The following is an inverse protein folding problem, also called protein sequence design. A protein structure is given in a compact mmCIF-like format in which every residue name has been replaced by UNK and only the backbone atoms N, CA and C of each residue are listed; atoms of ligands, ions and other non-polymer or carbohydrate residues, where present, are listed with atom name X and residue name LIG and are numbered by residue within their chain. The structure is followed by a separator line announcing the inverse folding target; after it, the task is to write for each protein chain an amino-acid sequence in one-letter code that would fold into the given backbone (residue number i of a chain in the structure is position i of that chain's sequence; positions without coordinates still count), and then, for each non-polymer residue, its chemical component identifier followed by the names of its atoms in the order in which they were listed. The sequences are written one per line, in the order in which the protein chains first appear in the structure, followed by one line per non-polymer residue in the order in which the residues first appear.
data_IF_453000248875
#
_entry.id   IF_453000248875
#
_cell.length_a   1.000
_cell.length_b   1.000
_cell.length_c   1.000
_cell.angle_alpha   90.00
_cell.angle_beta   90.00
_cell.angle_gamma   90.00
#
_symmetry.space_group_name_H-M   'P 1'
#
loop_
_entity.id
_entity.type
_entity.pdbx_description
1 polymer ?
#
# COMPACT_ATOMS: atom_id res chain seq x y z
N UNK A 1 -3.99 36.42 -41.53
CA UNK A 1 -2.90 35.43 -41.96
C UNK A 1 -2.85 34.72 -39.93
N UNK A 2 -3.36 33.39 -40.18
CA UNK A 2 -3.38 32.36 -38.78
C UNK A 2 -2.42 32.29 -38.45
N UNK A 3 -2.01 33.80 -37.16
CA UNK A 3 -0.60 33.66 -35.88
C UNK A 3 -0.13 31.88 -35.50
N UNK A 4 -1.20 31.22 -35.40
CA UNK A 4 -0.88 29.62 -34.62
C UNK A 4 -2.00 28.85 -35.41
N UNK A 5 -2.10 27.86 -35.88
CA UNK A 5 -2.72 26.62 -36.42
C UNK A 5 -3.13 26.00 -35.23
N UNK A 6 -2.42 25.76 -34.70
CA UNK A 6 -2.84 24.68 -33.50
C UNK A 6 -4.02 25.46 -32.41
N UNK A 7 -3.69 26.92 -32.30
CA UNK A 7 -4.84 27.75 -31.47
C UNK A 7 -5.74 28.22 -32.11
N UNK A 8 -6.13 28.05 -33.14
CA UNK A 8 -7.17 27.91 -34.23
C UNK A 8 -8.00 26.41 -34.26
N UNK A 9 -7.47 25.37 -34.27
CA UNK A 9 -8.11 24.09 -34.04
C UNK A 9 -8.70 24.02 -32.97
N UNK A 10 -7.89 24.46 -31.78
CA UNK A 10 -8.22 23.95 -30.54
C UNK A 10 -9.42 24.52 -30.19
N UNK A 11 -9.96 26.28 -30.54
CA UNK A 11 -11.20 26.85 -30.46
C UNK A 11 -12.04 26.60 -30.67
N UNK A 12 -11.81 25.41 -31.93
CA UNK A 12 -13.57 24.55 -32.29
C UNK A 12 -13.93 23.22 -31.82
N UNK A 13 -13.19 22.47 -30.69
CA UNK A 13 -12.90 21.61 -29.80
C UNK A 13 -14.20 22.08 -28.82
N UNK A 14 -14.84 20.89 -28.32
CA UNK A 14 -15.94 21.50 -27.11
C UNK A 14 -14.66 21.69 -25.99
N UNK A 15 -15.60 22.78 -25.31
CA UNK A 15 -14.27 23.16 -24.05
C UNK A 15 -15.58 23.31 -22.55
N UNK A 16 -14.79 23.19 -21.89
CA UNK A 16 -15.65 23.83 -20.65
C UNK A 16 -14.76 24.06 -19.24
N UNK A 17 -15.11 24.74 -18.37
CA UNK A 17 -14.35 25.62 -17.36
C UNK A 17 -14.35 24.48 -16.26
N UNK A 18 -13.32 24.26 -16.08
CA UNK A 18 -12.88 23.91 -14.66
C UNK A 18 -11.40 24.45 -13.58
N UNK A 19 -11.92 23.40 -12.90
CA UNK A 19 -10.68 24.15 -11.63
C UNK A 19 -9.78 23.31 -11.70
N UNK A 20 -8.33 24.04 -12.10
CA UNK A 20 -6.85 23.65 -11.78
C UNK A 20 -6.11 23.50 -10.44
N UNK A 21 -6.57 22.11 -10.35
CA UNK A 21 -5.73 21.43 -8.57
C UNK A 21 -4.37 21.04 -8.77
N UNK A 22 -3.50 20.99 -7.83
CA UNK A 22 -2.72 20.70 -7.53
C UNK A 22 -2.33 18.83 -8.64
N UNK A 23 -3.49 18.06 -8.75
CA UNK A 23 -2.94 16.81 -9.43
C UNK A 23 -3.24 17.08 -10.91
N UNK A 24 -3.54 18.61 -11.32
CA UNK A 24 -4.21 18.89 -12.62
C UNK A 24 -5.29 19.17 -13.39
N UNK A 25 -6.26 18.94 -13.86
CA UNK A 25 -7.57 19.58 -14.50
C UNK A 25 -8.27 17.87 -14.39
N UNK A 26 -9.29 17.88 -13.65
CA UNK A 26 -10.66 16.76 -13.85
C UNK A 26 -11.52 17.05 -14.86
N UNK A 27 -11.85 16.36 -15.39
CA UNK A 27 -13.26 16.50 -16.61
C UNK A 27 -12.88 14.97 -17.06
N UNK A 28 -14.98 14.62 -17.34
CA UNK A 28 -15.25 13.05 -17.46
C UNK A 28 -14.90 12.22 -16.81
N UNK A 29 -14.54 12.32 -15.53
CA UNK A 29 -13.86 11.50 -13.87
C UNK A 29 -12.30 11.07 -14.61
N UNK A 30 -11.68 11.98 -15.76
CA UNK A 30 -10.44 11.70 -15.99
C UNK A 30 -9.66 12.38 -15.92
N UNK A 31 -8.25 12.22 -14.91
CA UNK A 31 -7.54 13.17 -14.64
C UNK A 31 -6.17 13.80 -15.61
N UNK A 32 -6.13 14.61 -15.61
CA UNK A 32 -5.28 14.71 -16.82
C UNK A 32 -3.95 16.36 -16.10
N UNK A 33 -2.75 15.80 -16.48
CA UNK A 33 -1.40 16.19 -15.98
C UNK A 33 -0.50 16.83 -17.15
N UNK A 34 -0.06 17.33 -16.83
CA UNK A 34 1.38 18.14 -18.11
C UNK A 34 2.44 19.09 -17.30
N UNK A 35 3.40 19.04 -17.49
CA UNK A 35 4.12 19.85 -16.75
C UNK A 35 4.40 21.14 -16.84
N UNK A 36 4.02 21.82 -18.62
CA UNK A 36 3.04 22.84 -18.34
C UNK A 36 2.10 23.65 -17.33
N UNK A 37 1.79 22.77 -16.59
CA UNK A 37 0.26 23.06 -15.79
C UNK A 37 1.17 23.08 -14.50
N UNK A 38 2.20 23.03 -13.92
CA UNK A 38 3.04 23.02 -12.96
C UNK A 38 2.84 24.60 -12.19
N UNK A 39 3.49 25.74 -13.24
CA UNK A 39 3.43 27.02 -13.20
C UNK A 39 2.30 28.00 -13.14
N UNK A 40 0.50 27.10 -13.20
CA UNK A 40 -0.56 27.71 -12.47
C UNK A 40 -0.73 26.85 -11.24
N UNK A 41 -0.57 25.83 -11.05
CA UNK A 41 -0.63 25.78 -9.44
C UNK A 41 -0.25 26.14 -7.99
N UNK A 42 -1.60 26.19 -7.28
CA UNK A 42 -1.38 27.25 -6.21
C UNK A 42 -2.38 28.53 -6.56
N UNK A 43 -2.87 29.18 -7.99
CA UNK A 43 -3.24 29.92 -8.12
C UNK A 43 -4.87 30.13 -7.86
N UNK A 44 -5.55 28.89 -7.66
CA UNK A 44 -6.60 28.28 -7.38
C UNK A 44 -7.36 29.14 -8.58
N UNK A 45 -7.15 28.89 -9.81
CA UNK A 45 -7.75 29.57 -10.90
C UNK A 45 -8.77 28.71 -11.70
N UNK A 46 -9.64 28.85 -12.73
CA UNK A 46 -10.31 28.13 -12.94
C UNK A 46 -10.04 28.25 -14.96
N UNK A 47 -9.67 27.23 -15.29
CA UNK A 47 -8.65 26.98 -16.98
C UNK A 47 -10.06 26.53 -17.45
N UNK A 48 -10.17 26.97 -18.83
CA UNK A 48 -10.54 26.69 -20.14
C UNK A 48 -10.37 25.34 -20.49
N UNK A 49 -10.59 24.08 -20.83
CA UNK A 49 -9.86 22.65 -21.03
C UNK A 49 -11.06 22.55 -22.69
N UNK A 50 -9.96 22.52 -23.27
CA UNK A 50 -10.74 22.01 -24.16
C UNK A 50 -10.34 20.56 -24.90
N UNK A 51 -11.12 19.51 -25.62
CA UNK A 51 -10.94 17.74 -25.76
C UNK A 51 -11.62 17.37 -26.85
N UNK A 52 -11.22 17.05 -27.45
CA UNK A 52 -11.51 16.37 -28.28
C UNK A 52 -12.21 14.68 -28.14
N UNK A 53 -13.65 15.11 -28.73
CA UNK A 53 -14.57 13.99 -28.41
C UNK A 53 -14.26 12.60 -28.57
N UNK A 54 -13.52 12.95 -30.24
CA UNK A 54 -12.94 11.62 -30.42
C UNK A 54 -11.99 10.76 -29.65
N UNK A 55 -10.95 11.49 -28.99
CA UNK A 55 -9.92 11.03 -28.22
C UNK A 55 -10.12 11.52 -27.27
N UNK A 56 -10.04 10.70 -25.94
CA UNK A 56 -9.76 11.56 -24.53
C UNK A 56 -8.82 11.44 -23.27
N UNK A 57 -7.65 10.72 -24.37
CA UNK A 57 -6.35 10.90 -23.81
C UNK A 57 -5.50 12.17 -23.58
N UNK A 58 -5.83 13.42 -24.52
CA UNK A 58 -5.31 14.63 -24.69
C UNK A 58 -6.32 15.67 -24.53
N UNK A 59 -5.91 16.43 -23.33
CA UNK A 59 -6.35 17.62 -23.58
C UNK A 59 -5.93 19.02 -23.61
N UNK A 60 -6.58 20.59 -24.20
CA UNK A 60 -5.59 21.64 -24.23
C UNK A 60 -6.11 22.45 -23.06
N UNK A 61 -5.35 23.03 -22.33
CA UNK A 61 -6.02 23.82 -20.96
C UNK A 61 -5.29 25.26 -21.54
N UNK A 62 -6.54 26.43 -22.12
CA UNK A 62 -5.92 27.33 -22.12
C UNK A 62 -6.28 28.35 -20.71
N UNK A 63 -5.29 28.93 -20.50
CA UNK A 63 -5.05 30.00 -19.36
C UNK A 63 -6.23 31.44 -19.36
N UNK A 64 -6.17 31.68 -18.48
CA UNK A 64 -6.41 33.47 -18.86
C UNK A 64 -5.60 34.38 -19.49
N UNK A 65 -4.55 33.84 -19.59
CA UNK A 65 -3.69 34.93 -20.21
C UNK A 65 -3.49 34.34 -22.03
N UNK A 66 -4.74 33.67 -22.02
CA UNK A 66 -4.74 32.64 -23.66
C UNK A 66 -3.70 31.82 -23.85
N UNK A 67 -2.85 31.36 -22.68
CA UNK A 67 -1.67 30.32 -23.54
C UNK A 67 -2.81 29.37 -23.51
N UNK A 68 -2.04 28.10 -24.61
CA UNK A 68 -2.73 26.54 -24.47
C UNK A 68 -1.89 25.89 -24.24
N UNK A 69 -1.37 25.15 -23.22
CA UNK A 69 -0.98 23.67 -22.81
C UNK A 69 -1.37 22.49 -23.09
N UNK A 70 -0.63 21.78 -23.52
CA UNK A 70 -1.24 20.42 -23.92
C UNK A 70 -1.01 19.37 -22.42
N UNK A 71 -2.15 18.94 -21.76
CA UNK A 71 -2.28 18.06 -20.72
C UNK A 71 -2.88 16.33 -21.26
N UNK A 72 -2.35 15.43 -21.01
CA UNK A 72 -2.27 14.11 -20.90
C UNK A 72 -3.37 13.06 -19.55
N UNK A 73 -3.78 12.44 -20.05
CA UNK A 73 -4.65 11.56 -18.71
C UNK A 73 -3.38 10.99 -18.15
N UNK A 74 -3.63 11.07 -16.76
CA UNK A 74 -2.90 10.33 -16.10
C UNK A 74 -2.82 8.83 -15.53
N UNK A 75 -3.94 8.22 -15.97
CA UNK A 75 -4.47 7.14 -16.14
C UNK A 75 -3.44 6.36 -16.93
N UNK A 76 -1.83 5.73 -16.88
CA UNK A 76 -1.86 4.45 -18.07
C UNK A 76 -2.35 3.80 -19.12
N UNK A 77 -3.49 3.13 -17.87
CA UNK A 77 -4.04 2.47 -18.63
C UNK A 77 -5.31 2.35 -20.00
N UNK A 78 -5.04 3.96 -19.99
CA UNK A 78 -6.43 4.46 -21.03
C UNK A 78 -5.92 4.81 -21.97
N UNK A 79 -6.48 4.01 -23.56
CA UNK A 79 -6.24 3.74 -24.71
C UNK A 79 -6.88 5.24 -24.86
N UNK A 80 -6.13 5.35 -26.23
CA UNK A 80 -6.81 6.42 -27.25
C UNK A 80 -8.51 5.76 -27.81
N UNK A 81 -9.21 6.26 -27.26
CA UNK A 81 -10.56 5.98 -27.20
C UNK A 81 -11.55 7.13 -27.42
N UNK A 82 -12.89 7.31 -28.34
CA UNK A 82 -14.19 8.16 -27.82
C UNK A 82 -14.67 8.24 -26.53
N UNK A 83 -14.72 9.67 -26.53
CA UNK A 83 -15.58 10.58 -25.03
C UNK A 83 -16.95 9.04 -24.98
N UNK A 84 -17.30 8.83 -26.31
CA UNK A 84 -18.95 8.16 -26.11
C UNK A 84 -18.55 6.69 -25.72
N UNK A 85 -17.42 5.91 -26.41
CA UNK A 85 -16.97 4.70 -25.76
C UNK A 85 -16.57 4.35 -24.16
N UNK A 86 -16.05 5.68 -23.88
CA UNK A 86 -15.86 6.19 -22.49
C UNK A 86 -16.76 5.95 -21.37
N UNK A 87 -17.51 6.75 -21.76
CA UNK A 87 -19.01 6.84 -21.16
C UNK A 87 -19.92 5.40 -21.43
N UNK A 88 -19.92 5.00 -22.45
CA UNK A 88 -20.32 3.68 -22.48
C UNK A 88 -19.92 2.79 -21.60
N UNK A 89 -18.84 2.69 -21.32
CA UNK A 89 -18.01 1.83 -20.39
C UNK A 89 -18.27 1.77 -19.41
N UNK A 90 -17.93 3.47 -18.90
CA UNK A 90 -18.71 3.89 -17.39
C UNK A 90 -19.92 3.47 -17.01
N UNK A 91 -20.95 3.38 -17.70
CA UNK A 91 -22.28 3.31 -17.62
C UNK A 91 -22.99 1.68 -17.69
N UNK A 92 -21.47 1.19 -18.30
CA UNK A 92 -22.26 -0.69 -18.30
C UNK A 92 -21.20 -1.53 -16.68
N UNK A 93 -19.96 -0.29 -16.32
CA UNK A 93 -19.34 -0.59 -15.45
C UNK A 93 -20.16 -0.38 -13.97
N UNK A 94 -20.59 0.93 -14.02
CA UNK A 94 -22.01 1.46 -12.97
C UNK A 94 -23.25 0.54 -12.70
N UNK A 95 -24.22 0.03 -14.32
CA UNK A 95 -25.05 -0.95 -14.14
C UNK A 95 -24.56 -2.27 -13.43
N UNK A 96 -23.53 -2.62 -13.93
CA UNK A 96 -22.84 -4.11 -13.54
C UNK A 96 -22.49 -3.75 -11.83
N UNK A 97 -21.71 -3.04 -11.61
CA UNK A 97 -21.65 -2.61 -9.95
C UNK A 97 -23.79 -2.17 -9.17
N UNK A 98 -24.42 -1.82 -10.02
CA UNK A 98 -25.58 -1.58 -9.28
C UNK A 98 -26.65 -2.92 -9.22
N UNK A 99 -26.14 -3.74 -10.05
CA UNK A 99 -26.93 -5.25 -9.68
C UNK A 99 -27.00 -6.15 -8.73
N UNK A 100 -28.17 -6.46 -8.31
CA UNK A 100 -28.15 -7.19 -6.67
C UNK A 100 -27.75 -8.25 -6.85
N UNK A 101 -27.50 -9.07 -7.92
CA UNK A 101 -27.11 -10.30 -8.27
C UNK A 101 -25.50 -10.36 -7.87
N UNK A 102 -24.91 -9.28 -8.62
CA UNK A 102 -23.61 -8.99 -8.62
C UNK A 102 -22.97 -8.62 -7.90
N UNK A 103 -23.39 -7.79 -6.79
CA UNK A 103 -23.17 -7.35 -5.46
C UNK A 103 -23.30 -8.73 -4.47
N UNK A 104 -24.70 -9.45 -4.26
CA UNK A 104 -24.39 -10.41 -3.83
C UNK A 104 -24.06 -11.62 -3.92
N UNK A 105 -23.42 -11.74 -4.95
CA UNK A 105 -22.40 -12.69 -5.54
C UNK A 105 -21.03 -12.59 -4.66
N UNK A 106 -20.71 -11.47 -4.74
CA UNK A 106 -19.22 -10.32 -4.47
C UNK A 106 -19.24 -10.56 -3.03
N UNK A 107 -20.31 -10.48 -1.83
CA UNK A 107 -20.48 -10.43 -0.51
C UNK A 107 -20.46 -11.74 -0.45
N UNK A 108 -20.84 -12.80 -1.19
CA UNK A 108 -20.79 -14.20 -0.64
C UNK A 108 -19.35 -14.74 -1.28
N UNK A 109 -18.35 -14.04 -2.33
CA UNK A 109 -17.04 -14.33 -2.45
C UNK A 109 -16.13 -13.81 -1.29
N UNK A 110 -16.50 -12.60 -1.11
CA UNK A 110 -15.38 -12.29 0.51
C UNK A 110 -15.76 -12.92 1.74
N UNK A 111 -17.14 -13.28 1.64
CA UNK A 111 -17.85 -13.88 3.35
C UNK A 111 -16.97 -15.30 3.20
N UNK A 112 -16.53 -15.59 2.31
CA UNK A 112 -16.19 -16.83 1.59
C UNK A 112 -14.57 -17.21 2.42
N UNK A 113 -13.53 -15.75 1.84
CA UNK A 113 -12.70 -15.43 2.07
C UNK A 113 -12.32 -15.32 3.54
N UNK A 114 -13.31 -14.40 3.99
CA UNK A 114 -12.97 -13.83 5.45
C UNK A 114 -13.10 -15.41 6.34
N UNK A 115 -14.10 -16.32 5.85
CA UNK A 115 -14.33 -17.76 6.46
C UNK A 115 -13.02 -18.25 6.67
N UNK A 116 -12.13 -18.65 5.42
CA UNK A 116 -10.79 -19.45 5.03
C UNK A 116 -9.92 -18.52 5.91
N UNK A 117 -9.72 -17.12 6.27
CA UNK A 117 -8.77 -16.53 6.81
C UNK A 117 -8.97 -16.93 8.36
N UNK A 118 -10.09 -16.84 8.73
CA UNK A 118 -10.50 -17.30 10.32
C UNK A 118 -10.76 -18.56 10.73
N UNK A 119 -10.75 -19.83 9.65
CA UNK A 119 -10.14 -21.05 10.21
C UNK A 119 -8.73 -20.93 10.13
N UNK A 120 -7.92 -20.31 9.02
CA UNK A 120 -6.19 -20.47 9.15
C UNK A 120 -5.67 -20.23 10.39
N UNK A 121 -6.45 -18.92 11.13
CA UNK A 121 -5.76 -18.20 12.47
C UNK A 121 -6.41 -18.80 13.40
N UNK A 122 -7.34 -19.61 13.32
CA UNK A 122 -7.99 -21.23 14.28
C UNK A 122 -7.03 -21.72 14.55
N UNK A 123 -6.70 -22.52 13.45
CA UNK A 123 -5.53 -23.87 12.81
C UNK A 123 -4.37 -23.26 13.58
N UNK A 124 -3.71 -22.10 13.28
CA UNK A 124 -2.43 -21.37 13.00
C UNK A 124 -2.06 -21.21 14.69
N UNK A 125 -3.65 -20.93 15.55
CA UNK A 125 -3.39 -20.94 16.92
C UNK A 125 -3.32 -22.13 17.61
N UNK A 126 -4.27 -22.71 17.38
CA UNK A 126 -3.75 -24.77 18.27
C UNK A 126 -2.69 -24.98 17.97
N UNK A 127 -2.06 -24.60 16.71
CA UNK A 127 -0.62 -25.31 16.34
C UNK A 127 0.00 -24.83 17.61
N UNK A 128 0.31 -23.15 17.52
CA UNK A 128 0.92 -22.30 18.74
C UNK A 128 1.19 -22.95 19.57
N UNK A 129 0.04 -23.38 20.24
CA UNK A 129 -0.10 -23.81 21.54
C UNK A 129 -0.07 -25.00 21.73
N UNK A 130 0.18 -25.75 20.96
CA UNK A 130 0.90 -27.08 21.09
C UNK A 130 2.68 -27.22 20.33
N UNK A 131 2.65 -26.25 19.93
CA UNK A 131 4.33 -25.83 20.11
C UNK A 131 4.71 -25.08 21.38
N UNK A 132 4.16 -24.32 22.09
CA UNK A 132 4.53 -23.70 23.38
C UNK A 132 4.40 -25.10 24.29
N UNK A 133 3.60 -25.40 24.54
CA UNK A 133 3.19 -27.21 25.19
C UNK A 133 4.48 -28.02 24.89
N UNK A 134 4.47 -28.50 23.69
CA UNK A 134 5.73 -29.18 23.54
C UNK A 134 6.77 -28.63 24.11
N UNK A 135 7.14 -27.57 23.90
CA UNK A 135 8.36 -26.64 24.37
C UNK A 135 8.45 -26.39 25.96
N UNK A 136 7.45 -26.67 26.29
CA UNK A 136 7.46 -26.50 28.11
C UNK A 136 7.65 -27.62 28.65
N UNK A 137 7.39 -28.53 27.86
CA UNK A 137 7.98 -30.20 28.32
C UNK A 137 9.08 -30.26 28.43
N UNK A 138 9.56 -29.73 27.14
CA UNK A 138 11.17 -30.37 27.32
C UNK A 138 11.85 -29.02 27.99
N UNK A 139 11.46 -28.50 28.96
CA UNK A 139 12.32 -27.70 29.97
C UNK A 139 11.88 -27.77 31.50
N UNK A 140 10.67 -28.90 31.35
CA UNK A 140 10.42 -29.53 32.72
C UNK A 140 11.42 -30.56 33.32
N UNK A 141 12.08 -30.30 34.31
CA UNK A 141 13.05 -30.76 35.11
C UNK A 141 12.49 -31.98 35.51
N UNK A 142 12.80 -32.80 35.25
CA UNK A 142 12.01 -33.91 36.12
C UNK A 142 11.93 -34.11 37.28
N UNK A 143 11.69 -33.60 38.26
CA UNK A 143 11.72 -33.86 39.93
C UNK A 143 12.37 -35.12 39.97
N UNK A 144 14.05 -34.87 40.65
CA UNK A 144 14.71 -35.88 40.97
C UNK A 144 14.36 -36.07 42.08
N UNK A 145 14.62 -37.82 42.52
CA UNK A 145 14.09 -38.58 43.44
C UNK A 145 14.36 -38.46 44.57
N UNK A 146 13.73 -37.41 45.78
CA UNK A 146 13.90 -37.45 46.80
C UNK A 146 15.01 -39.04 47.35
N UNK A 147 16.17 -38.49 47.42
CA UNK A 147 16.92 -39.89 48.33
C UNK A 147 16.89 -39.06 49.67
N UNK A 148 16.26 -39.59 50.43
CA UNK A 148 15.84 -39.79 52.01
C UNK A 148 17.26 -40.40 52.72
N UNK A 149 17.95 -39.88 53.37
CA UNK A 149 18.46 -40.95 54.44
C UNK A 149 20.24 -41.19 54.04
N UNK A 150 21.41 -40.61 54.10
CA UNK A 150 22.11 -41.53 55.15
C UNK A 150 23.12 -40.17 55.61
N UNK A 151 23.48 -40.30 57.04
CA UNK A 151 23.59 -39.43 58.10
C UNK A 151 25.38 -40.35 57.78
N UNK A 152 26.66 -39.04 58.15
CA UNK A 152 28.04 -38.79 57.90
C UNK A 152 28.37 -40.02 58.92
N UNK A 153 29.81 -40.05 58.56
CA UNK A 153 31.12 -40.13 59.52
C UNK A 153 32.09 -38.93 59.59
N UNK A 154 32.84 -38.63 60.46
CA UNK A 154 33.01 -37.26 60.80
C UNK A 154 34.35 -36.66 60.82
N UNK A 155 34.49 -35.28 61.29
CA UNK A 155 35.46 -34.73 60.25
C UNK A 155 36.46 -34.65 61.11
N UNK A 156 37.84 -34.38 60.09
CA UNK A 156 39.14 -34.32 60.77
C UNK A 156 39.73 -32.98 60.31
N UNK A 157 40.43 -32.21 60.43
CA UNK A 157 40.44 -30.62 60.15
C UNK A 157 41.64 -30.66 59.09
N UNK A 158 41.55 -29.48 58.57
CA UNK A 158 42.26 -28.27 57.25
C UNK A 158 43.78 -28.25 58.07
N UNK A 159 44.81 -27.88 57.23
CA UNK A 159 44.42 -26.70 56.45
C UNK A 159 46.04 -26.88 54.89
N UNK A 160 45.72 -26.24 53.78
CA UNK A 160 46.62 -24.94 53.60
C UNK A 160 47.13 -24.72 52.67
N UNK A 161 47.01 -24.05 51.96
CA UNK A 161 47.57 -23.10 50.26
C UNK A 161 47.01 -23.66 49.44
N UNK A 162 46.37 -22.35 49.03
CA UNK A 162 46.64 -21.21 48.11
C UNK A 162 47.51 -21.44 46.56
N UNK A 163 46.53 -20.31 45.75
CA UNK A 163 47.09 -20.57 44.38
C UNK A 163 46.46 -21.36 43.85
N UNK A 164 45.27 -21.50 42.87
CA UNK A 164 45.39 -20.39 41.63
C UNK A 164 43.97 -19.79 41.45
N UNK A 165 43.81 -18.60 41.68
CA UNK A 165 42.75 -17.44 41.23
C UNK A 165 43.96 -17.14 39.76
N UNK A 166 42.96 -16.97 38.57
CA UNK A 166 43.64 -16.23 37.85
C UNK A 166 43.47 -17.01 36.66
N UNK A 167 42.83 -17.50 35.76
CA UNK A 167 42.33 -18.13 34.31
C UNK A 167 41.22 -18.69 34.09
N UNK A 168 40.31 -18.03 33.66
CA UNK A 168 39.84 -17.54 32.21
C UNK A 168 39.16 -16.92 32.25
N UNK A 169 39.22 -15.41 32.54
CA UNK A 169 38.54 -14.39 31.67
C UNK A 169 38.96 -13.99 30.05
N UNK A 170 39.03 -14.21 29.26
CA UNK A 170 38.71 -13.78 27.84
C UNK A 170 38.27 -14.17 26.83
N UNK A 171 37.03 -13.49 26.80
CA UNK A 171 36.56 -13.61 25.30
C UNK A 171 35.79 -12.20 25.49
N UNK A 172 36.31 -10.80 25.31
CA UNK A 172 35.93 -10.12 24.50
C UNK A 172 34.25 -9.49 24.52
N UNK A 173 33.62 -8.61 24.75
CA UNK A 173 32.60 -7.56 24.44
C UNK A 173 32.38 -7.42 23.02
N UNK A 174 31.33 -7.53 22.50
CA UNK A 174 30.36 -7.17 21.34
C UNK A 174 29.78 -6.01 21.18
N UNK A 175 30.52 -4.85 21.05
CA UNK A 175 29.48 -3.29 21.08
C UNK A 175 28.55 -3.66 19.99
N UNK A 176 27.72 -3.26 20.28
CA UNK A 176 26.00 -2.42 19.30
C UNK A 176 26.16 -1.01 19.51
N UNK A 177 26.53 -0.60 18.17
CA UNK A 177 26.44 1.03 18.00
C UNK A 177 25.30 1.04 17.43
N UNK A 178 24.32 2.11 17.70
CA UNK A 178 23.18 2.58 16.92
C UNK A 178 23.58 3.94 15.95
#
# INVERSE_FOLDING_TARGET
MVRNPTEFLVTFLPSEMRRLTRTGVQIHNLQYWGDALAQWIGQHQDVRVHYDPRDITVVYVRSPAGVIVTARVTTPEIKSISLAEWGARRNYERATSSDPAFMAQRDASQKRGDQLVSQAKASRRVRGRKATEAAGDRWRPEASPVTESATPPPAEAAPMLAAVVSQIYDVEGIDYDY
#
